data_IF_556361293033
#
_entry.id   IF_556361293033
#
_cell.length_a   1.000
_cell.length_b   1.000
_cell.length_c   1.000
_cell.angle_alpha   90.00
_cell.angle_beta   90.00
_cell.angle_gamma   90.00
#
_symmetry.space_group_name_H-M   'P 1'
#
loop_
_entity.id
_entity.type
_entity.pdbx_description
1 polymer ?
#
# COMPACT_ATOMS: atom_id res chain seq x y z
N UNK A 1 -37.92 -4.72 14.70
CA UNK A 1 -37.38 -3.49 15.32
C UNK A 1 -35.54 -4.07 15.59
N UNK A 2 -34.77 -4.72 15.63
CA UNK A 2 -33.55 -4.62 14.97
C UNK A 2 -33.41 -4.79 13.27
N UNK A 3 -33.85 -4.82 12.48
CA UNK A 3 -33.66 -4.97 11.17
C UNK A 3 -34.22 -3.64 10.45
N UNK A 4 -34.52 -2.66 11.57
CA UNK A 4 -34.82 -1.11 10.70
C UNK A 4 -33.53 -0.29 11.60
N UNK A 5 -32.99 -0.79 13.13
CA UNK A 5 -31.79 -0.48 13.55
C UNK A 5 -30.42 -0.63 12.90
N UNK A 6 -30.69 -1.91 12.37
CA UNK A 6 -29.47 -2.09 11.27
C UNK A 6 -29.48 -1.28 9.75
N UNK A 7 -30.62 -0.86 9.51
CA UNK A 7 -30.59 -0.21 8.33
C UNK A 7 -30.29 1.09 8.67
N UNK A 8 -30.68 2.01 9.70
CA UNK A 8 -30.19 3.25 10.21
C UNK A 8 -28.83 3.58 10.61
N UNK A 9 -28.31 2.25 10.93
CA UNK A 9 -26.62 2.65 11.22
C UNK A 9 -25.95 2.27 9.95
N UNK A 10 -26.38 1.53 9.18
CA UNK A 10 -25.65 1.71 7.64
C UNK A 10 -26.10 2.33 6.78
N UNK A 11 -26.92 3.30 6.53
CA UNK A 11 -27.14 4.26 6.16
C UNK A 11 -26.07 5.55 6.82
N UNK A 12 -26.02 5.56 7.96
CA UNK A 12 -25.30 6.58 8.14
C UNK A 12 -23.91 6.33 8.63
N UNK A 13 -23.17 4.70 7.79
CA UNK A 13 -22.16 4.39 7.70
C UNK A 13 -21.48 5.13 6.47
N UNK A 14 -22.58 5.50 5.58
CA UNK A 14 -22.25 5.37 4.11
C UNK A 14 -22.53 7.00 4.23
N UNK A 15 -23.25 7.51 4.54
CA UNK A 15 -23.48 9.27 4.58
C UNK A 15 -22.03 9.86 5.30
N UNK A 16 -21.70 8.89 6.53
CA UNK A 16 -20.13 9.53 7.10
C UNK A 16 -18.48 9.11 6.10
N UNK A 17 -19.08 7.97 5.62
CA UNK A 17 -17.85 7.77 4.68
C UNK A 17 -18.12 8.07 3.21
N UNK A 18 -18.48 9.22 2.98
CA UNK A 18 -18.65 9.52 1.75
C UNK A 18 -17.02 10.26 0.98
N UNK A 19 -16.53 10.15 -0.09
CA UNK A 19 -15.57 10.02 -1.51
C UNK A 19 -14.24 11.35 -0.59
N UNK A 20 -14.78 12.59 -0.07
CA UNK A 20 -14.44 13.72 0.23
C UNK A 20 -13.92 13.52 2.02
N UNK A 21 -14.75 12.98 2.17
CA UNK A 21 -14.01 12.48 4.14
C UNK A 21 -13.27 11.56 4.17
N UNK A 22 -13.50 10.76 3.18
CA UNK A 22 -12.19 9.53 2.99
C UNK A 22 -11.14 10.28 2.34
N UNK A 23 -11.04 10.75 1.41
CA UNK A 23 -10.05 11.55 0.74
C UNK A 23 -9.44 12.77 1.99
N UNK A 24 -10.43 13.37 2.67
CA UNK A 24 -10.27 14.39 3.81
C UNK A 24 -9.17 13.13 4.83
N UNK A 25 -9.54 12.18 5.61
CA UNK A 25 -8.71 11.61 6.25
C UNK A 25 -7.66 11.20 5.66
N UNK A 26 -7.41 10.47 4.79
CA UNK A 26 -6.19 10.21 4.09
C UNK A 26 -5.21 11.04 3.68
N UNK A 27 -5.60 12.96 4.00
CA UNK A 27 -4.45 13.51 3.85
C UNK A 27 -4.03 13.70 4.47
N UNK A 28 -4.24 13.22 5.95
CA UNK A 28 -3.74 13.34 7.32
C UNK A 28 -2.77 12.90 7.42
N UNK A 29 -2.50 11.58 6.70
CA UNK A 29 -1.59 10.37 6.86
C UNK A 29 -0.85 10.79 5.28
N UNK A 30 -1.58 10.61 4.45
CA UNK A 30 -1.07 10.47 3.23
C UNK A 30 -0.41 11.82 2.62
N UNK A 31 1.08 11.83 2.12
CA UNK A 31 1.45 13.49 1.31
C UNK A 31 1.29 13.47 0.42
N UNK A 32 1.24 14.42 -0.59
CA UNK A 32 1.14 14.53 -2.04
C UNK A 32 -0.69 13.47 -2.60
N UNK A 33 -0.37 12.99 -3.55
CA UNK A 33 -0.50 12.01 -4.49
C UNK A 33 -2.47 12.14 -4.24
N UNK A 34 -2.83 13.50 -4.96
CA UNK A 34 -4.48 14.14 -4.75
C UNK A 34 -4.89 13.45 -5.47
N UNK A 35 -4.99 13.00 -6.90
CA UNK A 35 -5.79 12.21 -7.54
C UNK A 35 -5.59 10.69 -7.40
N UNK A 36 -4.90 10.13 -7.12
CA UNK A 36 -4.67 8.89 -6.44
C UNK A 36 -5.84 8.99 -5.49
N UNK A 37 -5.90 9.75 -4.49
CA UNK A 37 -6.54 9.86 -3.28
C UNK A 37 -8.07 9.85 -3.46
N UNK A 38 -7.84 10.42 -4.80
CA UNK A 38 -9.49 10.99 -5.34
C UNK A 38 -10.16 9.71 -5.71
N UNK A 39 -9.32 8.73 -6.55
CA UNK A 39 -9.52 7.69 -7.44
C UNK A 39 -9.69 6.91 -6.54
N UNK A 40 -9.10 6.37 -5.55
CA UNK A 40 -9.35 5.18 -4.31
C UNK A 40 -10.70 5.55 -3.35
N UNK A 41 -10.68 6.85 -3.01
CA UNK A 41 -11.58 7.02 -2.01
C UNK A 41 -13.49 6.85 -2.67
N UNK A 42 -13.75 7.02 -4.03
CA UNK A 42 -14.22 7.20 -5.49
C UNK A 42 -14.55 5.36 -5.21
N UNK A 43 -13.26 4.66 -5.55
CA UNK A 43 -13.70 3.28 -6.15
C UNK A 43 -14.42 2.90 -4.99
N UNK A 44 -13.27 3.01 -3.86
CA UNK A 44 -13.62 2.22 -2.57
C UNK A 44 -15.60 2.26 -1.92
N UNK A 45 -15.28 3.76 -1.91
CA UNK A 45 -17.02 3.85 -2.06
C UNK A 45 -18.22 3.41 -2.47
N UNK A 46 -17.65 3.43 -4.04
CA UNK A 46 -18.57 2.37 -4.87
C UNK A 46 -18.51 1.42 -4.62
N UNK A 47 -17.93 0.46 -4.10
CA UNK A 47 -17.93 -0.75 -4.14
C UNK A 47 -18.49 -1.17 -2.77
N UNK A 48 -18.23 -0.39 -1.60
CA UNK A 48 -19.51 -0.43 -0.01
C UNK A 48 -20.70 -0.35 -0.64
N UNK A 49 -21.20 0.77 -1.20
CA UNK A 49 -22.31 1.02 -1.98
C UNK A 49 -22.49 -0.02 -2.65
N UNK A 50 -21.92 -0.88 -3.73
CA UNK A 50 -22.79 -1.93 -4.31
C UNK A 50 -22.99 -2.61 -3.36
N UNK A 51 -22.20 -3.39 -2.31
CA UNK A 51 -22.71 -4.52 -1.61
C UNK A 51 -23.73 -3.95 -0.40
N UNK A 52 -24.25 -2.37 -0.46
CA UNK A 52 -25.65 -2.51 0.34
C UNK A 52 -26.84 -2.33 -0.64
N UNK A 53 -26.50 -1.73 -1.94
CA UNK A 53 -27.33 -2.47 -3.21
C UNK A 53 -27.93 -3.54 -3.52
N UNK A 54 -26.47 -4.90 -3.16
CA UNK A 54 -26.96 -5.85 -3.29
C UNK A 54 -27.88 -6.33 -3.05
N UNK A 55 -28.27 -5.99 -1.35
CA UNK A 55 -29.00 -6.07 -0.58
C UNK A 55 -30.60 -5.91 -1.00
N UNK A 56 -31.23 -5.20 -2.01
CA UNK A 56 -32.09 -4.44 -2.20
C UNK A 56 -32.51 -4.86 -3.32
N UNK A 57 -31.97 -5.82 -3.94
CA UNK A 57 -32.71 -6.51 -5.36
C UNK A 57 -32.81 -5.94 -6.32
N UNK A 58 -32.49 -4.80 -6.51
CA UNK A 58 -33.39 -3.61 -8.09
C UNK A 58 -31.72 -3.66 -8.80
N UNK A 59 -30.51 -3.89 -8.51
CA UNK A 59 -29.51 -3.65 -10.04
C UNK A 59 -28.55 -4.21 -9.40
N UNK A 60 -28.07 -4.50 -10.74
CA UNK A 60 -27.08 -5.79 -10.63
C UNK A 60 -25.92 -4.79 -10.83
N UNK A 61 -24.84 -4.73 -10.24
CA UNK A 61 -23.74 -3.63 -10.39
C UNK A 61 -22.00 -4.41 -10.26
N UNK A 62 -21.25 -4.42 -10.82
CA UNK A 62 -20.05 -5.35 -11.51
C UNK A 62 -19.25 -4.77 -10.29
N UNK A 63 -18.69 -5.97 -9.79
CA UNK A 63 -17.22 -5.26 -9.02
C UNK A 63 -16.03 -4.38 -9.57
N UNK A 64 -15.67 -3.75 -9.13
CA UNK A 64 -14.44 -2.95 -9.60
C UNK A 64 -13.03 -2.86 -8.79
N UNK A 65 -12.21 -4.13 -8.77
CA UNK A 65 -10.96 -3.84 -8.22
C UNK A 65 -9.95 -2.91 -8.80
N UNK A 66 -9.01 -2.72 -7.82
CA UNK A 66 -8.22 -1.51 -8.10
C UNK A 66 -6.83 -2.23 -8.27
N UNK A 67 -5.64 -1.54 -8.98
CA UNK A 67 -4.84 -1.71 -9.55
C UNK A 67 -3.66 0.00 -9.44
N UNK A 68 -2.92 -0.62 -8.19
CA UNK A 68 -2.02 0.60 -7.67
C UNK A 68 -0.45 0.60 -8.77
N UNK A 69 -0.04 1.61 -9.08
CA UNK A 69 1.33 2.08 -9.96
C UNK A 69 2.09 2.93 -9.17
N UNK A 70 3.13 2.70 -9.45
CA UNK A 70 4.74 3.46 -8.82
C UNK A 70 5.60 3.40 -8.35
N UNK A 71 6.33 4.02 -7.79
CA UNK A 71 7.74 3.70 -7.45
C UNK A 71 7.68 3.00 -6.50
N UNK A 72 8.72 2.57 -5.51
CA UNK A 72 8.87 1.64 -4.44
C UNK A 72 8.83 3.17 -3.50
N UNK A 73 8.43 2.99 -2.37
CA UNK A 73 8.27 3.76 -1.42
C UNK A 73 7.71 5.59 -1.37
N UNK A 74 6.49 5.55 -2.50
CA UNK A 74 5.40 6.60 -2.66
C UNK A 74 4.39 6.69 -1.97
N UNK A 75 4.04 5.31 -0.92
CA UNK A 75 3.13 5.11 -0.12
C UNK A 75 2.25 4.00 -0.70
N UNK A 76 2.09 3.16 -1.43
CA UNK A 76 1.31 2.15 -2.01
C UNK A 76 0.39 1.71 -0.77
N UNK A 77 1.47 0.87 -0.10
CA UNK A 77 0.77 -0.19 0.73
C UNK A 77 0.25 0.63 1.98
N UNK A 78 0.69 2.07 2.44
CA UNK A 78 0.25 2.63 3.48
C UNK A 78 -0.83 3.81 2.91
N UNK A 79 -1.31 3.78 2.16
CA UNK A 79 -2.55 4.24 1.35
C UNK A 79 -3.60 3.18 1.67
N UNK A 80 -3.13 1.82 1.40
CA UNK A 80 -4.58 0.91 1.96
C UNK A 80 -4.42 0.91 3.09
N UNK A 81 -3.44 0.27 3.75
CA UNK A 81 -3.61 -0.12 5.52
C UNK A 81 -4.54 1.47 5.89
N UNK A 82 -4.04 2.82 5.29
CA UNK A 82 -4.65 3.76 6.17
C UNK A 82 -6.25 3.52 5.78
N UNK A 83 -6.81 3.74 4.50
CA UNK A 83 -7.96 3.71 3.89
C UNK A 83 -8.62 2.67 4.55
N UNK A 84 -8.07 1.18 5.18
CA UNK A 84 -8.75 0.03 5.94
C UNK A 84 -8.95 0.56 7.07
N UNK A 85 -8.58 1.24 8.16
CA UNK A 85 -8.56 1.98 9.19
C UNK A 85 -9.35 2.51 9.15
N UNK A 86 -9.77 3.89 8.27
CA UNK A 86 -10.50 4.53 7.97
C UNK A 86 -11.95 4.22 8.10
N UNK A 87 -11.84 3.51 7.25
CA UNK A 87 -13.39 2.60 6.96
C UNK A 87 -14.18 1.20 8.00
N UNK A 88 -13.31 1.10 8.68
CA UNK A 88 -12.82 0.01 9.81
C UNK A 88 -13.24 -1.43 9.27
N UNK A 89 -12.59 -1.81 8.13
CA UNK A 89 -12.78 -2.79 7.53
C UNK A 89 -11.16 -4.13 7.85
N UNK A 90 -11.52 -5.06 7.80
CA UNK A 90 -10.27 -5.92 7.90
C UNK A 90 -9.55 -6.10 6.37
N UNK A 91 -8.48 -6.28 6.67
CA UNK A 91 -6.96 -5.96 5.44
C UNK A 91 -6.14 -6.85 6.01
N UNK A 92 -6.04 -7.71 4.74
CA UNK A 92 -4.24 -8.66 4.82
C UNK A 92 -3.96 -7.97 3.68
N UNK A 93 -2.64 -7.75 3.67
CA UNK A 93 -1.62 -8.15 2.71
C UNK A 93 -0.65 -8.99 2.18
N UNK A 94 -0.85 -9.27 1.41
CA UNK A 94 0.09 -10.33 1.10
C UNK A 94 1.46 -10.05 -0.49
N UNK A 95 2.32 -10.57 -0.30
CA UNK A 95 3.39 -10.54 -1.34
C UNK A 95 3.05 -11.43 -2.90
N UNK A 96 3.04 -10.82 -3.76
CA UNK A 96 2.75 -11.53 -4.83
C UNK A 96 3.70 -12.75 -5.25
N UNK A 97 4.87 -12.18 -4.81
CA UNK A 97 6.00 -13.36 -5.28
C UNK A 97 5.92 -14.37 -4.18
N UNK A 98 5.31 -14.49 -2.99
CA UNK A 98 5.28 -15.59 -2.35
C UNK A 98 4.51 -16.75 -2.54
N UNK A 99 3.65 -16.90 -3.73
CA UNK A 99 2.76 -17.57 -4.64
C UNK A 99 3.68 -18.31 -5.59
N UNK A 100 3.26 -19.68 -5.85
CA UNK A 100 3.28 -20.03 -6.95
C UNK A 100 2.45 -21.58 -7.47
N UNK A 101 2.74 -21.39 -8.51
CA UNK A 101 1.25 -22.21 -9.19
C UNK A 101 0.74 -23.96 -8.07
N UNK A 102 -0.56 -24.10 -8.45
CA UNK A 102 -0.33 -25.41 -7.38
C UNK A 102 0.34 -26.59 -7.82
N UNK A 103 0.91 -26.76 -7.13
CA UNK A 103 1.46 -28.23 -7.31
C UNK A 103 3.05 -28.14 -7.01
N UNK A 104 3.78 -26.90 -6.71
CA UNK A 104 4.90 -26.55 -6.62
C UNK A 104 5.18 -25.98 -5.71
N UNK A 105 6.54 -25.70 -4.61
CA UNK A 105 6.96 -25.37 -3.91
C UNK A 105 6.38 -23.75 -3.34
N UNK A 106 5.39 -23.13 -2.53
CA UNK A 106 5.55 -22.33 -2.31
C UNK A 106 4.07 -22.04 -1.39
N UNK A 107 3.55 -20.78 -1.08
CA UNK A 107 2.18 -20.86 -0.52
C UNK A 107 1.12 -20.81 -1.82
N UNK A 108 0.07 -21.68 -1.58
CA UNK A 108 -1.18 -21.81 -2.12
C UNK A 108 -1.86 -20.05 -2.58
N UNK A 109 -2.17 -20.09 -3.59
CA UNK A 109 -2.99 -18.84 -3.99
C UNK A 109 -4.31 -18.92 -3.01
N UNK A 110 -4.37 -19.90 -2.74
CA UNK A 110 -5.94 -19.97 -1.87
C UNK A 110 -5.57 -20.26 -0.09
N UNK A 111 -4.62 -19.75 0.51
CA UNK A 111 -4.28 -19.66 1.73
C UNK A 111 -3.90 -18.34 1.88
N UNK A 112 -4.35 -17.13 1.18
CA UNK A 112 -5.16 -16.10 1.13
C UNK A 112 -6.00 -15.79 2.01
N UNK A 113 -6.77 -16.43 1.38
CA UNK A 113 -8.28 -16.94 2.55
C UNK A 113 -8.49 -16.83 3.73
N UNK A 114 -7.34 -18.54 3.74
CA UNK A 114 -7.27 -18.74 5.07
C UNK A 114 -6.39 -17.74 6.37
N UNK A 115 -5.95 -16.77 5.46
CA UNK A 115 -4.80 -15.55 6.19
C UNK A 115 -6.12 -14.97 6.53
N UNK A 116 -6.65 -14.65 5.82
CA UNK A 116 -7.59 -13.19 6.10
C UNK A 116 -9.26 -14.01 6.64
N UNK A 117 -9.65 -15.15 6.92
CA UNK A 117 -10.63 -15.46 7.30
C UNK A 117 -9.94 -15.80 9.49
N UNK A 118 -8.91 -16.05 8.87
CA UNK A 118 -8.38 -16.04 10.55
C UNK A 118 -8.05 -14.44 11.46
N UNK A 119 -7.66 -13.91 10.46
CA UNK A 119 -7.42 -12.05 10.65
C UNK A 119 -9.56 -11.58 10.77
N UNK A 120 -10.09 -12.04 10.62
CA UNK A 120 -11.77 -11.73 10.63
C UNK A 120 -12.23 -13.31 12.39
N UNK A 121 -11.32 -13.67 12.70
CA UNK A 121 -11.62 -14.19 13.79
C UNK A 121 -12.72 -15.44 13.87
N UNK A 122 -12.58 -15.83 12.47
CA UNK A 122 -13.11 -16.66 11.65
C UNK A 122 -14.73 -16.41 11.31
N UNK A 123 -15.16 -15.34 11.46
CA UNK A 123 -16.41 -14.72 10.85
C UNK A 123 -16.54 -14.63 9.56
N UNK A 124 -17.26 -15.21 8.95
CA UNK A 124 -17.33 -15.51 7.33
C UNK A 124 -17.80 -14.10 6.57
N UNK A 125 -18.76 -13.66 7.07
CA UNK A 125 -20.06 -12.37 6.69
C UNK A 125 -18.63 -11.40 7.02
N UNK A 126 -17.71 -11.16 7.26
CA UNK A 126 -17.01 -10.12 7.58
C UNK A 126 -15.47 -10.45 6.25
N UNK A 127 -15.27 -11.62 6.59
CA UNK A 127 -14.02 -12.03 5.35
C UNK A 127 -14.68 -11.85 3.99
N UNK A 128 -15.85 -11.78 3.54
CA UNK A 128 -16.36 -12.02 2.71
C UNK A 128 -16.64 -9.86 2.09
N UNK A 129 -16.61 -9.26 3.18
CA UNK A 129 -16.60 -7.54 3.00
C UNK A 129 -15.42 -7.25 3.02
N UNK A 130 -14.27 -8.03 3.39
CA UNK A 130 -12.55 -7.47 3.86
C UNK A 130 -12.27 -7.06 2.51
N UNK A 131 -10.88 -6.53 2.71
CA UNK A 131 -9.95 -5.62 1.60
C UNK A 131 -8.52 -6.99 1.83
N UNK A 132 -8.43 -7.58 0.36
CA UNK A 132 -7.14 -8.07 0.01
C UNK A 132 -6.57 -6.84 -0.89
N UNK A 133 -4.84 -7.10 0.25
CA UNK A 133 -4.08 -6.04 -0.95
C UNK A 133 -2.66 -7.35 -1.38
N UNK A 134 -2.34 -7.47 -2.88
CA UNK A 134 -1.31 -8.05 -3.34
C UNK A 134 0.00 -6.86 -3.70
N UNK A 135 0.70 -6.92 -2.55
CA UNK A 135 1.30 -6.32 -2.90
C UNK A 135 2.74 -6.67 -4.24
N UNK A 136 4.02 -6.23 -4.83
CA UNK A 136 4.36 -6.55 -5.72
C UNK A 136 3.85 -7.37 -6.71
N UNK A 137 2.73 -7.33 -7.68
CA UNK A 137 2.02 -7.71 -8.56
C UNK A 137 3.17 -7.38 -10.04
N UNK A 138 3.71 -6.69 -9.86
CA UNK A 138 4.51 -6.56 -11.37
C UNK A 138 5.66 -7.49 -11.39
N UNK A 139 5.81 -8.14 -10.37
CA UNK A 139 7.21 -9.32 -10.56
C UNK A 139 6.50 -10.65 -10.27
N UNK A 140 5.39 -11.09 -10.72
CA UNK A 140 4.90 -12.21 -11.35
C UNK A 140 4.47 -11.64 -12.30
N UNK A 141 5.02 -10.72 -13.70
CA UNK A 141 4.56 -10.84 -15.20
C UNK A 141 5.47 -11.61 -15.86
N UNK A 142 5.05 -12.19 -17.37
CA UNK A 142 5.61 -13.16 -17.66
C UNK A 142 6.80 -12.27 -18.18
N UNK A 143 8.05 -12.92 -18.10
CA UNK A 143 9.23 -12.80 -18.46
C UNK A 143 9.49 -13.16 -20.29
N UNK A 144 9.35 -12.23 -21.05
CA UNK A 144 9.65 -12.50 -22.82
C UNK A 144 11.02 -13.43 -22.86
N UNK A 145 12.01 -13.30 -21.96
CA UNK A 145 13.31 -13.98 -22.35
C UNK A 145 13.51 -15.47 -21.68
N UNK A 146 12.79 -16.51 -21.03
CA UNK A 146 13.08 -17.39 -21.18
C UNK A 146 12.73 -18.46 -22.06
N UNK A 147 13.67 -18.87 -22.81
CA UNK A 147 14.36 -20.30 -24.05
C UNK A 147 13.91 -21.31 -22.97
N UNK A 148 13.12 -22.25 -23.35
CA UNK A 148 12.26 -23.18 -22.85
C UNK A 148 12.29 -23.49 -21.45
N UNK A 149 11.38 -23.30 -20.52
CA UNK A 149 10.81 -23.22 -19.65
C UNK A 149 9.54 -22.90 -19.23
N UNK A 150 8.40 -23.89 -18.76
CA UNK A 150 7.37 -23.39 -18.90
C UNK A 150 7.19 -22.10 -17.46
N UNK A 151 6.97 -20.81 -17.61
CA UNK A 151 7.31 -20.22 -16.13
C UNK A 151 5.95 -20.27 -15.18
N UNK A 152 6.62 -21.09 -14.35
CA UNK A 152 6.04 -21.72 -13.22
C UNK A 152 5.48 -20.49 -12.20
N UNK A 153 6.26 -18.90 -11.69
CA UNK A 153 6.11 -17.77 -11.25
C UNK A 153 5.64 -16.78 -11.76
N UNK A 154 4.67 -16.81 -12.89
CA UNK A 154 4.23 -15.82 -13.89
C UNK A 154 2.84 -15.39 -14.20
N UNK A 155 2.87 -16.08 -15.32
CA UNK A 155 1.45 -16.39 -15.63
C UNK A 155 0.03 -17.03 -14.69
N UNK A 156 0.95 -18.58 -14.47
CA UNK A 156 0.06 -19.39 -13.80
C UNK A 156 0.09 -18.67 -12.33
N UNK A 157 0.74 -17.92 -11.70
CA UNK A 157 -0.01 -17.66 -10.14
C UNK A 157 -1.20 -16.07 -10.69
N UNK A 158 -1.13 -15.37 -12.31
CA UNK A 158 -1.52 -14.17 -12.11
C UNK A 158 -3.66 -14.81 -12.60
N UNK A 159 -3.13 -16.36 -13.05
CA UNK A 159 -4.31 -17.29 -13.68
C UNK A 159 -5.01 -17.79 -12.19
N UNK A 160 -4.21 -17.92 -11.49
CA UNK A 160 -5.11 -18.38 -10.20
C UNK A 160 -5.31 -17.40 -8.91
N UNK A 161 -4.81 -16.18 -9.26
CA UNK A 161 -5.38 -15.22 -8.31
C UNK A 161 -6.23 -14.77 -9.27
N UNK A 162 -6.66 -14.89 -10.47
CA UNK A 162 -7.84 -14.55 -11.11
C UNK A 162 -8.73 -14.78 -10.78
N UNK A 163 -9.06 -16.61 -10.86
CA UNK A 163 -9.99 -16.99 -10.04
C UNK A 163 -10.30 -15.96 -8.79
N UNK A 164 -9.53 -15.77 -8.02
CA UNK A 164 -10.30 -15.74 -6.68
C UNK A 164 -10.90 -14.27 -6.82
N UNK A 165 -9.94 -13.32 -7.51
CA UNK A 165 -10.85 -12.07 -8.41
C UNK A 165 -11.98 -12.15 -8.70
N UNK A 166 -12.10 -12.94 -9.65
CA UNK A 166 -13.72 -13.09 -10.58
C UNK A 166 -14.91 -13.78 -9.35
N UNK A 167 -14.41 -14.16 -8.31
CA UNK A 167 -15.12 -14.96 -6.99
C UNK A 167 -15.65 -16.27 -7.42
N UNK A 168 -15.10 -16.79 -6.52
CA UNK A 168 -15.33 -18.33 -6.17
C UNK A 168 -15.47 -18.68 -5.02
N UNK A 169 -16.27 -19.94 -4.42
CA UNK A 169 -16.36 -20.19 -3.10
C UNK A 169 -15.26 -21.12 -2.88
N UNK A 170 -14.45 -21.31 -1.82
CA UNK A 170 -13.41 -21.80 -1.12
C UNK A 170 -13.37 -22.40 0.13
N UNK A 171 -14.00 -23.75 0.75
CA UNK A 171 -13.81 -24.17 1.58
C UNK A 171 -12.15 -23.89 2.30
N UNK A 172 -12.51 -23.65 3.05
CA UNK A 172 -11.15 -23.38 4.12
C UNK A 172 -11.16 -24.00 5.70
N UNK A 173 -9.90 -24.71 6.16
CA UNK A 173 -10.12 -25.10 7.25
C UNK A 173 -9.16 -24.01 8.49
N UNK A 174 -10.30 -24.17 9.21
CA UNK A 174 -9.56 -23.66 10.89
C UNK A 174 -8.24 -24.01 10.85
N UNK A 175 -7.61 -22.75 11.05
CA UNK A 175 -6.11 -23.11 11.72
C UNK A 175 -6.24 -24.05 12.87
N UNK A 176 -5.63 -25.22 12.94
CA UNK A 176 -6.01 -25.86 14.25
C UNK A 176 -4.56 -25.05 15.29
N UNK A 177 -5.04 -24.62 16.59
CA UNK A 177 -4.45 -24.05 17.80
C UNK A 177 -3.97 -24.82 18.03
N UNK A 178 -2.62 -24.28 18.04
CA UNK A 178 -1.62 -25.55 18.66
C UNK A 178 -1.50 -25.19 20.17
N UNK A 179 -2.60 -25.03 21.12
CA UNK A 179 -2.75 -25.08 22.08
C UNK A 179 -4.19 -26.30 22.73
N UNK A 180 -4.67 -26.55 21.84
CA UNK A 180 -5.89 -27.44 21.74
C UNK A 180 -5.92 -28.42 20.53
N UNK A 181 -4.60 -29.48 20.49
CA UNK A 181 -4.69 -29.82 19.24
C UNK A 181 -5.95 -31.52 19.22
N UNK A 182 -6.86 -31.41 19.88
CA UNK A 182 -8.04 -32.20 20.25
C UNK A 182 -9.19 -32.06 19.19
N UNK A 183 -9.20 -30.12 18.64
CA UNK A 183 -10.12 -29.87 18.23
C UNK A 183 -10.01 -30.12 17.13
N UNK A 184 -11.46 -30.83 16.08
CA UNK A 184 -11.65 -31.15 15.09
C UNK A 184 -11.52 -29.95 14.07
N UNK A 185 -10.61 -29.91 13.03
CA UNK A 185 -10.81 -29.04 12.12
C UNK A 185 -12.14 -28.21 11.38
N UNK A 186 -12.47 -27.11 11.57
CA UNK A 186 -13.50 -26.62 11.08
C UNK A 186 -13.27 -25.99 9.75
N UNK A 187 -14.42 -26.47 9.13
CA UNK A 187 -14.69 -26.19 7.44
C UNK A 187 -15.27 -24.51 7.56
N UNK A 188 -15.13 -23.80 6.87
CA UNK A 188 -15.48 -22.50 6.47
C UNK A 188 -15.56 -22.18 4.95
N UNK A 189 -17.28 -22.31 4.12
CA UNK A 189 -16.88 -21.73 2.96
C UNK A 189 -16.95 -20.45 2.64
N UNK A 190 -16.19 -19.91 2.16
CA UNK A 190 -15.81 -17.84 1.90
C UNK A 190 -16.18 -17.98 0.35
N UNK A 191 -17.07 -17.10 0.31
CA UNK A 191 -17.35 -16.38 -1.25
C UNK A 191 -16.61 -15.25 -1.38
N UNK A 192 -15.40 -15.05 -2.18
CA UNK A 192 -14.80 -14.26 -2.55
C UNK A 192 -15.05 -13.42 -3.60
N UNK A 193 -16.53 -13.34 -3.66
CA UNK A 193 -17.43 -12.59 -4.98
C UNK A 193 -16.88 -11.43 -4.17
N UNK A 194 -17.72 -11.02 -2.87
CA UNK A 194 -17.55 -9.75 -2.28
C UNK A 194 -15.91 -9.14 -1.60
N UNK A 195 -15.03 -9.42 -1.94
CA UNK A 195 -14.01 -9.54 -1.22
C UNK A 195 -13.44 -7.94 -2.25
N UNK A 196 -13.18 -7.10 -1.76
CA UNK A 196 -12.59 -5.68 -2.86
C UNK A 196 -10.61 -6.27 -2.36
N UNK A 197 -10.73 -6.45 -3.85
CA UNK A 197 -9.23 -7.00 -4.25
C UNK A 197 -8.58 -5.40 -4.83
N UNK A 198 -7.19 -5.23 -3.78
CA UNK A 198 -6.36 -4.19 -4.73
C UNK A 198 -4.73 -4.75 -5.07
N UNK A 199 -4.50 -4.53 -6.51
CA UNK A 199 -3.13 -5.25 -6.72
C UNK A 199 -2.29 -3.87 -6.87
N UNK A 200 -0.85 -4.05 -5.97
CA UNK A 200 0.13 -2.76 -6.10
C UNK A 200 1.16 -3.41 -6.83
N UNK A 201 1.76 -2.52 -7.32
CA UNK A 201 3.17 -2.90 -7.94
C UNK A 201 4.08 -1.48 -8.07
N UNK A 202 5.33 -1.73 -8.75
CA UNK A 202 6.47 -0.67 -8.87
C UNK A 202 6.73 -0.58 -10.71
N UNK A 203 6.26 -1.58 -11.45
CA UNK A 203 6.23 -1.71 -12.70
C UNK A 203 7.67 -1.15 -13.28
N UNK A 204 8.54 -0.96 -12.41
CA UNK A 204 9.85 -0.90 -12.90
C UNK A 204 10.33 -0.67 -14.02
N UNK A 205 10.48 0.15 -15.48
CA UNK A 205 10.95 0.03 -16.64
C UNK A 205 9.70 -0.07 -17.64
N UNK A 206 8.64 0.75 -17.11
CA UNK A 206 7.21 0.83 -18.06
C UNK A 206 7.26 1.84 -18.65
N UNK A 207 8.03 2.96 -18.13
CA UNK A 207 8.47 4.26 -19.14
C UNK A 207 9.07 3.61 -20.37
N UNK A 208 9.74 2.66 -21.05
CA UNK A 208 9.97 2.61 -22.22
C UNK A 208 9.09 1.68 -22.98
N UNK A 209 8.02 1.30 -22.37
CA UNK A 209 6.66 1.01 -23.06
C UNK A 209 6.04 1.82 -23.17
N UNK A 210 5.62 3.31 -22.66
CA UNK A 210 5.14 4.19 -22.59
C UNK A 210 5.66 4.55 -23.83
N UNK A 211 7.09 5.26 -23.77
CA UNK A 211 7.51 6.05 -24.50
C UNK A 211 7.44 5.37 -25.91
N UNK A 212 7.61 4.04 -25.71
CA UNK A 212 7.36 2.99 -27.49
C UNK A 212 6.18 3.33 -28.05
N UNK A 213 5.32 3.74 -27.56
CA UNK A 213 3.62 3.65 -27.97
C UNK A 213 3.63 5.21 -28.08
N UNK A 214 4.13 6.15 -26.93
CA UNK A 214 3.88 7.75 -27.60
C UNK A 214 4.45 8.09 -28.78
N UNK A 215 5.52 7.14 -29.06
CA UNK A 215 6.71 7.33 -30.58
C UNK A 215 5.68 7.11 -31.66
N UNK A 216 5.09 5.91 -31.20
CA UNK A 216 4.44 5.43 -32.17
C UNK A 216 2.84 6.18 -32.68
N UNK A 217 2.20 7.14 -31.56
CA UNK A 217 1.14 7.61 -32.08
C UNK A 217 1.29 8.93 -32.27
N UNK A 218 2.22 9.68 -32.30
CA UNK A 218 2.64 10.97 -32.55
C UNK A 218 3.90 10.89 -33.06
N UNK A 219 4.49 11.32 -34.18
CA UNK A 219 5.46 11.94 -35.03
C UNK A 219 6.04 12.73 -34.90
N UNK A 220 5.46 14.10 -33.62
CA UNK A 220 5.67 15.64 -33.57
C UNK A 220 5.33 15.74 -31.78
N UNK A 221 6.13 15.13 -31.26
CA UNK A 221 6.50 15.67 -29.97
C UNK A 221 7.79 15.88 -29.31
N UNK A 222 8.55 17.80 -29.58
CA UNK A 222 9.94 17.68 -29.13
C UNK A 222 9.94 18.06 -28.04
N UNK A 223 8.72 17.90 -26.70
CA UNK A 223 8.66 18.01 -25.38
C UNK A 223 8.61 16.26 -24.77
N UNK A 224 9.90 15.73 -25.06
CA UNK A 224 10.18 14.52 -24.17
C UNK A 224 10.37 14.48 -22.78
N UNK A 225 11.09 15.64 -22.72
CA UNK A 225 11.93 16.00 -21.16
C UNK A 225 10.78 16.10 -19.49
N UNK A 226 9.49 16.93 -19.59
CA UNK A 226 8.56 17.72 -19.09
C UNK A 226 7.49 16.44 -18.28
N UNK A 227 7.01 15.09 -19.38
CA UNK A 227 6.39 14.40 -19.09
C UNK A 227 6.58 13.15 -17.89
N UNK A 228 5.75 13.71 -16.80
CA UNK A 228 5.48 12.25 -15.81
C UNK A 228 4.56 11.37 -16.67
N UNK A 229 6.29 10.20 -16.73
CA UNK A 229 5.57 9.24 -18.02
C UNK A 229 4.26 8.37 -17.13
N UNK A 230 4.33 8.03 -15.90
CA UNK A 230 3.75 7.14 -14.74
C UNK A 230 2.50 7.78 -15.54
N UNK A 231 1.61 8.89 -15.40
CA UNK A 231 0.40 9.15 -15.72
C UNK A 231 -0.09 9.15 -16.79
N UNK A 232 0.90 8.97 -18.35
CA UNK A 232 0.74 8.66 -19.31
C UNK A 232 -0.06 7.24 -19.41
N UNK A 233 0.41 6.50 -18.30
CA UNK A 233 0.21 4.70 -18.38
C UNK A 233 -0.94 4.19 -18.76
N UNK A 234 -1.37 3.69 -19.24
CA UNK A 234 -2.26 2.74 -19.73
C UNK A 234 -2.60 1.34 -19.69
N UNK A 235 -3.99 0.63 -19.88
CA UNK A 235 -4.00 -0.66 -19.82
C UNK A 235 -3.03 -1.52 -21.32
N UNK A 236 -2.50 -1.12 -22.21
CA UNK A 236 -1.63 -1.50 -23.26
C UNK A 236 -0.10 -1.70 -22.87
N UNK A 237 0.08 -0.76 -22.12
CA UNK A 237 1.44 -0.67 -21.53
C UNK A 237 1.94 -1.82 -20.23
N UNK A 238 0.59 -2.00 -19.51
CA UNK A 238 0.56 -2.87 -18.77
C UNK A 238 1.08 -4.48 -19.37
N UNK A 239 -0.14 -4.51 -20.18
CA UNK A 239 -0.10 -5.56 -21.04
C UNK A 239 1.37 -6.03 -21.26
N UNK A 240 1.69 -5.04 -22.21
CA UNK A 240 3.39 -5.09 -22.72
C UNK A 240 4.86 -4.86 -21.79
N UNK A 241 3.80 -5.09 -20.39
CA UNK A 241 5.11 -5.07 -19.33
C UNK A 241 4.61 -6.77 -19.26
N UNK A 242 3.70 -7.42 -19.21
CA UNK A 242 3.44 -8.97 -19.09
C UNK A 242 2.54 -9.04 -17.72
N UNK A 243 1.66 -8.37 -17.78
CA UNK A 243 0.47 -8.26 -17.10
C UNK A 243 -0.67 -9.44 -18.07
N UNK A 244 -1.38 -10.32 -17.74
CA UNK A 244 -2.50 -10.93 -18.39
C UNK A 244 -3.52 -9.91 -19.20
N UNK A 245 -4.48 -9.75 -19.79
CA UNK A 245 -5.30 -9.07 -19.93
C UNK A 245 -6.41 -9.15 -19.48
N UNK A 246 -6.70 -10.62 -18.74
CA UNK A 246 -7.55 -11.15 -18.45
C UNK A 246 -7.43 -10.54 -16.86
N UNK A 247 -6.69 -10.89 -16.19
CA UNK A 247 -6.37 -9.77 -14.95
C UNK A 247 -6.80 -8.50 -15.16
N UNK A 248 -5.91 -7.93 -16.15
CA UNK A 248 -6.53 -6.34 -15.76
C UNK A 248 -8.01 -6.25 -16.13
N UNK A 249 -8.35 -6.86 -16.88
CA UNK A 249 -10.06 -6.52 -17.06
C UNK A 249 -10.83 -6.70 -15.50
N UNK A 250 -10.21 -7.81 -14.62
CA UNK A 250 -11.17 -7.51 -13.66
C UNK A 250 -10.23 -6.19 -12.64
N UNK A 251 -9.27 -5.71 -12.62
CA UNK A 251 -8.73 -4.72 -12.28
C UNK A 251 -9.06 -3.36 -12.82
N UNK A 252 -10.16 -2.91 -13.15
CA UNK A 252 -10.46 -1.56 -14.10
C UNK A 252 -10.00 0.03 -13.76
N UNK A 253 -9.88 -0.12 -12.15
CA UNK A 253 -9.97 1.50 -11.72
C UNK A 253 -7.84 1.39 -11.60
N UNK A 254 -7.43 2.21 -12.73
CA UNK A 254 -6.17 2.70 -12.30
C UNK A 254 -5.62 3.74 -11.61
N UNK A 255 -5.20 3.76 -10.48
CA UNK A 255 -4.64 4.55 -9.78
C UNK A 255 -3.28 4.62 -9.75
N UNK A 256 -2.34 5.98 -10.17
CA UNK A 256 -1.17 6.00 -10.07
C UNK A 256 -0.54 7.10 -9.25
N UNK A 257 0.74 6.37 -8.58
CA UNK A 257 1.94 7.46 -7.95
C UNK A 257 2.41 7.98 -8.32
N UNK A 258 2.76 9.16 -7.85
CA UNK A 258 3.45 9.92 -8.40
C UNK A 258 5.26 10.03 -7.23
N UNK A 259 5.94 10.18 -8.20
CA UNK A 259 7.27 10.46 -7.12
C UNK A 259 7.17 11.65 -6.62
N UNK A 260 7.62 11.21 -4.76
CA UNK A 260 7.71 12.19 -4.02
C UNK A 260 8.81 13.60 -4.39
N UNK A 261 8.48 14.66 -4.50
CA UNK A 261 9.19 15.69 -4.49
C UNK A 261 9.88 16.10 -2.91
N UNK A 262 11.13 16.86 -3.50
CA UNK A 262 11.55 17.34 -1.56
C UNK A 262 10.82 18.47 -0.58
N UNK A 263 9.34 18.82 -1.41
CA UNK A 263 8.32 19.44 -0.44
C UNK A 263 7.59 18.56 0.38
N UNK A 264 7.42 17.83 -0.17
CA UNK A 264 6.68 16.23 -0.08
C UNK A 264 7.44 15.49 1.34
N UNK A 265 8.76 15.60 0.93
CA UNK A 265 9.45 14.90 1.64
C UNK A 265 9.53 15.52 2.92
N UNK A 266 10.07 16.82 3.67
CA UNK A 266 10.19 17.51 4.34
C UNK A 266 8.26 17.34 4.78
N UNK A 267 7.60 17.23 4.39
CA UNK A 267 6.38 17.43 4.92
C UNK A 267 5.95 16.27 5.68
N UNK A 268 6.93 14.91 4.88
CA UNK A 268 6.43 13.61 5.52
C UNK A 268 7.28 13.44 6.94
N UNK A 269 8.69 14.20 6.32
CA UNK A 269 9.40 14.32 7.92
C UNK A 269 8.86 15.19 9.07
N UNK A 270 8.07 16.14 8.74
CA UNK A 270 7.96 17.15 9.97
C UNK A 270 6.35 17.34 10.15
N UNK A 271 5.24 17.45 9.30
CA UNK A 271 3.93 17.74 9.44
C UNK A 271 2.68 16.61 9.41
N UNK A 272 3.17 15.44 8.86
CA UNK A 272 2.12 14.10 8.70
C UNK A 272 1.97 13.58 10.18
N UNK A 273 0.76 13.34 9.99
CA UNK A 273 0.21 12.85 11.35
C UNK A 273 0.66 11.99 12.18
N UNK A 274 2.35 11.13 11.78
CA UNK A 274 2.62 10.17 12.35
C UNK A 274 4.32 10.50 11.83
N UNK A 275 4.38 11.75 11.70
CA UNK A 275 5.61 12.04 11.13
C UNK A 275 6.89 11.17 12.11
N UNK A 276 8.40 11.35 10.85
CA UNK A 276 9.53 10.19 11.31
C UNK A 276 10.07 11.39 12.79
N UNK A 277 10.30 12.96 12.53
CA UNK A 277 10.65 13.13 13.39
C UNK A 277 10.12 13.14 14.49
N UNK A 278 8.86 13.21 14.75
CA UNK A 278 7.90 13.43 16.13
C UNK A 278 7.98 11.74 16.52
N UNK A 279 8.22 10.63 15.57
CA UNK A 279 8.42 9.66 16.36
C UNK A 279 9.82 9.46 17.49
N UNK A 280 11.15 9.88 16.95
CA UNK A 280 12.08 9.98 17.38
C UNK A 280 12.17 10.78 18.38
N UNK A 281 12.09 11.78 18.35
CA UNK A 281 11.49 13.17 19.35
C UNK A 281 11.04 11.85 20.80
N UNK A 282 9.38 11.46 20.21
CA UNK A 282 9.33 10.53 21.48
C UNK A 282 9.95 9.62 22.08
N UNK A 283 11.25 8.78 21.22
CA UNK A 283 12.40 8.34 22.11
C UNK A 283 12.89 8.37 22.88
N UNK A 284 13.30 9.42 22.38
CA UNK A 284 14.61 10.31 23.18
C UNK A 284 13.65 11.02 24.59
N UNK A 285 12.48 11.65 24.31
CA UNK A 285 11.07 11.93 25.12
C UNK A 285 11.36 10.93 26.94
N UNK A 286 11.18 9.72 26.49
CA UNK A 286 11.15 8.58 27.25
C UNK A 286 12.00 8.62 28.10
N UNK A 287 13.23 8.93 27.54
CA UNK A 287 14.74 8.93 28.44
C UNK A 287 14.77 10.64 29.00
N UNK A 288 13.95 11.32 28.95
CA UNK A 288 13.87 12.66 29.51
C UNK A 288 14.98 13.91 28.39
N UNK A 289 15.06 13.32 27.28
CA UNK A 289 15.66 14.31 26.01
C UNK A 289 14.87 14.93 25.38
N UNK A 290 15.14 15.86 25.49
CA UNK A 290 14.69 16.80 23.94
C UNK A 290 15.42 16.69 23.27
N UNK A 291 14.92 16.46 21.94
CA UNK A 291 15.48 16.19 20.90
C UNK A 291 15.07 17.95 19.71
N UNK A 292 15.91 18.52 19.06
CA UNK A 292 15.33 19.49 17.94
C UNK A 292 16.00 19.04 16.49
N UNK A 293 15.32 19.43 15.44
CA UNK A 293 15.83 19.63 14.08
C UNK A 293 16.12 21.22 13.62
N UNK A 294 16.89 21.64 13.33
CA UNK A 294 16.94 22.41 12.75
C UNK A 294 15.90 22.19 11.14
N UNK A 295 15.75 23.83 10.82
CA UNK A 295 14.57 23.88 9.55
C UNK A 295 15.58 22.86 8.27
N UNK A 296 17.05 23.41 8.10
CA UNK A 296 18.30 23.42 7.41
C UNK A 296 18.40 21.69 6.91
N UNK A 297 18.47 20.85 8.78
CA UNK A 297 18.44 19.67 8.80
C UNK A 297 17.68 19.13 7.88
N UNK A 298 16.33 19.40 8.35
CA UNK A 298 15.08 18.37 7.80
C UNK A 298 15.11 18.51 6.11
N UNK A 299 15.44 19.62 5.66
CA UNK A 299 15.85 20.11 3.90
C UNK A 299 16.94 19.15 3.30
N UNK A 300 18.11 19.03 4.19
CA UNK A 300 19.45 18.77 3.43
C UNK A 300 18.86 16.68 3.60
N UNK A 301 18.06 16.31 4.21
CA UNK A 301 17.68 14.91 4.71
C UNK A 301 16.68 14.63 3.58
N UNK A 302 15.60 15.67 3.07
CA UNK A 302 14.89 15.55 2.23
C UNK A 302 15.18 15.68 0.80
N UNK A 303 16.24 16.32 0.62
CA UNK A 303 17.78 16.44 -0.81
C UNK A 303 18.67 15.27 -0.60
N UNK A 304 18.73 14.54 0.17
CA UNK A 304 19.80 13.50 0.06
C UNK A 304 18.55 12.04 -0.25
N UNK A 305 17.37 11.94 0.22
CA UNK A 305 16.15 11.02 -0.32
C UNK A 305 15.68 11.57 -1.45
N UNK A 306 15.50 12.29 -2.30
CA UNK A 306 15.38 12.79 -3.42
C UNK A 306 16.40 12.29 -4.56
N UNK A 307 17.85 12.42 -3.97
CA UNK A 307 18.92 11.97 -4.69
C UNK A 307 19.03 10.76 -4.82
N UNK A 308 18.74 10.17 -4.39
CA UNK A 308 19.29 8.51 -3.79
C UNK A 308 17.75 7.92 -4.47
N UNK A 309 16.42 8.33 -4.32
CA UNK A 309 15.42 7.67 -5.27
C UNK A 309 14.49 6.89 -4.30
N UNK A 310 15.28 6.99 -3.19
CA UNK A 310 14.89 5.91 -1.90
C UNK A 310 13.29 5.90 -1.28
N UNK A 311 12.60 6.98 -1.72
CA UNK A 311 11.25 7.20 -1.04
C UNK A 311 11.48 7.24 0.23
N UNK A 312 9.82 7.30 0.54
CA UNK A 312 9.63 7.40 2.27
C UNK A 312 9.64 6.25 2.85
N UNK A 313 10.10 5.14 2.40
CA UNK A 313 10.87 4.13 3.52
C UNK A 313 12.28 4.62 3.48
N UNK A 314 13.26 4.98 2.97
CA UNK A 314 14.34 5.41 3.35
C UNK A 314 14.85 6.57 3.73
N UNK A 315 13.55 7.75 4.29
CA UNK A 315 13.93 8.34 5.46
C UNK A 315 13.98 8.48 7.01
N UNK A 316 13.61 6.88 7.13
CA UNK A 316 13.51 6.35 8.14
C UNK A 316 15.48 5.79 8.68
N UNK A 317 15.92 5.07 7.68
CA UNK A 317 17.17 4.50 7.31
C UNK A 317 18.34 5.86 7.41
N UNK A 318 17.30 6.93 6.79
CA UNK A 318 18.61 8.45 6.73
C UNK A 318 18.80 8.62 8.26
N UNK A 319 17.28 9.11 8.80
CA UNK A 319 17.30 8.79 9.99
C UNK A 319 18.22 8.30 11.17
N UNK A 320 18.11 7.07 11.20
CA UNK A 320 18.69 6.31 12.18
C UNK A 320 20.52 6.14 11.92
N UNK A 321 20.86 6.65 10.33
CA UNK A 321 22.57 6.75 10.43
C UNK A 321 22.83 8.00 11.15
N UNK A 322 22.00 8.91 10.98
CA UNK A 322 22.36 10.32 11.57
C UNK A 322 22.36 10.58 12.95
N UNK A 323 21.23 9.62 13.47
CA UNK A 323 20.92 9.56 15.15
C UNK A 323 21.61 7.97 15.79
N UNK A 324 22.43 7.51 15.44
CA UNK A 324 22.89 6.00 15.33
C UNK A 324 24.08 6.22 16.66
N UNK A 325 25.38 7.61 16.32
CA UNK A 325 25.78 7.58 17.39
C UNK A 325 25.59 8.21 18.90
N UNK A 326 24.30 9.03 18.83
CA UNK A 326 23.68 9.71 19.49
C UNK A 326 22.89 8.50 20.19
N UNK A 327 22.15 7.77 19.63
CA UNK A 327 21.26 6.99 20.01
C UNK A 327 22.14 6.08 21.07
N UNK A 328 23.40 5.48 20.64
CA UNK A 328 24.39 4.60 21.51
C UNK A 328 24.94 5.24 22.50
N UNK A 329 25.17 6.22 22.60
CA UNK A 329 26.04 6.97 23.77
C UNK A 329 24.73 7.76 24.68
N UNK A 330 23.64 7.56 24.43
CA UNK A 330 22.82 8.31 25.20
C UNK A 330 22.71 7.76 26.56
N UNK A 331 22.17 6.71 26.74
CA UNK A 331 21.51 6.46 28.14
C UNK A 331 22.45 6.24 28.78
N UNK A 332 23.81 6.27 28.77
CA UNK A 332 24.97 6.81 29.39
C UNK A 332 25.60 8.04 30.11
N UNK A 333 24.68 8.94 29.74
CA UNK A 333 25.13 10.43 29.47
C UNK A 333 24.22 11.09 31.10
N UNK A 334 24.55 11.29 32.42
CA UNK A 334 23.82 11.91 33.28
C UNK A 334 23.61 13.16 32.90
N UNK A 335 22.40 14.14 32.59
CA UNK A 335 21.93 15.85 33.11
C UNK A 335 22.11 16.06 31.45
N UNK A 336 22.04 15.22 30.26
CA UNK A 336 21.30 15.82 29.19
C UNK A 336 20.26 16.06 29.11
N UNK A 337 20.11 17.29 28.81
CA UNK A 337 18.47 17.86 28.06
C UNK A 337 18.03 18.10 27.17
N UNK A 338 19.13 18.74 26.22
CA UNK A 338 18.25 19.23 24.51
C UNK A 338 19.54 18.41 23.86
N UNK A 339 19.53 17.69 22.39
CA UNK A 339 20.13 17.77 21.78
C UNK A 339 19.67 18.48 20.18
N UNK A 340 20.74 19.09 19.50
CA UNK A 340 20.39 19.87 18.82
C UNK A 340 20.96 19.09 16.98
N UNK A 341 19.75 18.82 16.03
CA UNK A 341 20.40 18.30 14.98
C UNK A 341 20.63 19.28 13.70
N UNK A 342 21.68 19.61 13.41
CA UNK A 342 21.58 20.74 12.54
C UNK A 342 21.99 20.10 11.44
N UNK A 343 22.33 21.67 10.58
CA UNK A 343 22.83 20.92 8.74
C UNK A 343 24.06 19.84 8.58
N UNK A 344 25.01 20.63 9.15
CA UNK A 344 26.26 20.01 9.46
C UNK A 344 26.93 18.78 9.96
N UNK A 345 25.58 18.25 10.79
CA UNK A 345 25.76 16.87 11.52
C UNK A 345 25.26 16.19 10.23
N UNK A 346 24.50 16.38 9.19
CA UNK A 346 24.19 15.81 8.22
C UNK A 346 25.02 15.03 6.96
N UNK A 347 25.17 16.75 6.47
CA UNK A 347 26.45 17.10 5.16
C UNK A 347 27.79 16.30 5.70
N UNK A 348 28.32 16.49 6.87
CA UNK A 348 30.04 16.26 7.40
C UNK A 348 30.19 15.41 8.57
N UNK A 349 29.15 14.67 9.05
CA UNK A 349 29.20 13.68 10.10
C UNK A 349 29.45 14.55 11.21
N UNK A 350 29.55 15.93 11.66
CA UNK A 350 29.82 16.39 12.86
C UNK A 350 28.55 16.02 13.99
N UNK A 351 29.18 16.25 15.12
CA UNK A 351 28.55 16.42 16.16
C UNK A 351 27.59 16.98 16.42
N UNK A 352 26.26 16.26 16.74
CA UNK A 352 25.12 17.54 17.60
C UNK A 352 25.55 18.59 18.23
N UNK A 353 24.38 19.15 18.42
CA UNK A 353 25.01 20.19 19.53
C UNK A 353 24.51 19.86 21.20
N UNK A 354 24.79 19.28 21.93
CA UNK A 354 24.53 18.91 22.81
C UNK A 354 24.44 20.02 24.59
N UNK A 355 22.88 19.73 25.06
CA UNK A 355 22.95 21.08 26.37
C UNK A 355 22.89 20.46 27.31
N UNK A 356 23.46 20.73 29.01
CA UNK A 356 22.96 20.10 29.78
C UNK A 356 22.64 20.79 30.59
N UNK A 357 21.98 19.81 31.61
CA UNK A 357 21.24 20.76 32.78
C UNK A 357 22.65 21.59 33.87
#
# INVERSE_FOLDING_TARGET
MSYIKNKFNKINFLNYLNPVNIKKELDRYIVGQNETKKIISVAVYNHYKRLYLLQLKNIYLEKSNIILIGPTGCGKTLMVKTLAKIINIPIIVVDATSFTEAGYVGDDVESIIQKLLHECDYNVELTERSIIYIDEIDKISKKTDFVSGKDVSGEGVQQSLLKLIEGINISVTSLIDKKNPQQNPQIFNVDTTNILFIAGGAFSGIENFILNRIEKESSFLDDKNNLNLINETNTEDLINFGIIPEFLGRLPILAKFKELNEFEFIYILSKAKNSLLKQFCYLFLIEGIEIKFTFDSIKEIAKIAVKKKIGARGLKTILENVLLDTMFFFPSKDKLKLIIIYKEVITENKKPIYIYN
#
